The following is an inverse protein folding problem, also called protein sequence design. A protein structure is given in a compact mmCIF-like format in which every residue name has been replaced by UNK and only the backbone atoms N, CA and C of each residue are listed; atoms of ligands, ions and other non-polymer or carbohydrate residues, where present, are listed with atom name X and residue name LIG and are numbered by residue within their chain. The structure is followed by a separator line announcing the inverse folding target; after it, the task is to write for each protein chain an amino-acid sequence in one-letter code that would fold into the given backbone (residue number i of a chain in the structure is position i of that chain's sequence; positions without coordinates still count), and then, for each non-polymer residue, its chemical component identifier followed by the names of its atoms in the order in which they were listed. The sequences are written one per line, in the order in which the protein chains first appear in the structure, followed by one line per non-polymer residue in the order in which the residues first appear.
data_IF_654755386940
#
_entry.id   IF_654755386940
#
_cell.length_a   1.000
_cell.length_b   1.000
_cell.length_c   1.000
_cell.angle_alpha   90.00
_cell.angle_beta   90.00
_cell.angle_gamma   90.00
#
_symmetry.space_group_name_H-M   'P 1'
#
loop_
_entity.id
_entity.type
_entity.pdbx_description
1 polymer ?
#
# COMPACT_ATOMS: atom_id res chain seq x y z
N UNK A 1 6.19 -22.16 -22.47
CA UNK A 1 4.81 -21.68 -21.58
C UNK A 1 4.97 -21.04 -19.83
N UNK A 2 6.02 -21.66 -19.23
CA UNK A 2 7.12 -21.37 -18.49
C UNK A 2 6.74 -19.84 -17.77
N UNK A 3 6.85 -19.04 -18.95
CA UNK A 3 7.38 -17.62 -18.55
C UNK A 3 6.00 -16.54 -18.56
N UNK A 4 5.04 -16.94 -19.01
CA UNK A 4 4.24 -16.02 -19.39
C UNK A 4 3.12 -16.39 -18.19
N UNK A 5 2.94 -17.87 -17.66
CA UNK A 5 2.40 -18.19 -16.07
C UNK A 5 3.43 -17.39 -14.76
N UNK A 6 4.52 -17.12 -15.23
CA UNK A 6 5.70 -16.77 -13.79
C UNK A 6 4.98 -15.31 -14.10
N UNK A 7 5.07 -14.33 -15.17
CA UNK A 7 4.54 -13.15 -15.12
C UNK A 7 3.42 -12.71 -14.89
N UNK A 8 2.51 -13.32 -14.74
CA UNK A 8 0.98 -13.41 -14.69
C UNK A 8 0.34 -13.87 -12.97
N UNK A 9 1.76 -14.73 -12.59
CA UNK A 9 1.72 -14.84 -11.30
C UNK A 9 2.49 -13.40 -10.27
N UNK A 10 3.92 -12.86 -11.66
CA UNK A 10 4.02 -11.80 -10.41
C UNK A 10 3.76 -10.76 -10.23
N UNK A 11 2.21 -10.63 -11.25
CA UNK A 11 1.26 -9.49 -11.39
C UNK A 11 0.12 -9.43 -10.58
N UNK A 12 -0.22 -10.70 -10.08
CA UNK A 12 -1.11 -11.10 -9.47
C UNK A 12 -0.39 -10.57 -7.61
N UNK A 13 0.46 -10.94 -7.88
CA UNK A 13 1.21 -11.18 -6.35
C UNK A 13 1.15 -9.57 -6.46
N UNK A 14 1.83 -8.56 -7.05
CA UNK A 14 1.71 -7.40 -7.08
C UNK A 14 0.49 -6.31 -6.81
N UNK A 15 -0.92 -6.69 -7.44
CA UNK A 15 -1.60 -6.19 -7.34
C UNK A 15 -2.28 -6.67 -5.28
N UNK A 16 -2.20 -7.66 -4.87
CA UNK A 16 -2.30 -8.23 -3.88
C UNK A 16 -1.38 -7.42 -2.77
N UNK A 17 -0.34 -6.96 -3.07
CA UNK A 17 0.82 -5.93 -2.49
C UNK A 17 -0.18 -4.84 -2.29
N UNK A 18 -0.07 -4.55 -3.47
CA UNK A 18 -0.55 -2.66 -3.90
C UNK A 18 -2.34 -2.64 -2.95
N UNK A 19 -3.15 -3.58 -3.24
CA UNK A 19 -4.38 -3.71 -2.53
C UNK A 19 -4.36 -3.47 -0.81
N UNK A 20 -3.65 -4.39 -0.58
CA UNK A 20 -2.71 -4.35 1.16
C UNK A 20 -1.77 -2.77 1.26
N UNK A 21 -1.03 -2.21 0.70
CA UNK A 21 -1.05 -1.05 0.49
C UNK A 21 -1.51 0.17 0.69
N UNK A 22 -2.70 -0.10 -0.14
CA UNK A 22 -4.13 0.80 0.09
C UNK A 22 -4.65 1.07 1.29
N UNK A 23 -4.99 -0.50 1.63
CA UNK A 23 -5.61 -0.45 2.83
C UNK A 23 -5.62 0.45 4.22
N UNK A 24 -4.14 -0.10 4.16
CA UNK A 24 -3.01 0.63 5.13
C UNK A 24 -2.96 2.28 5.26
N UNK A 25 -2.82 2.60 4.19
CA UNK A 25 -2.83 4.09 3.55
C UNK A 25 -4.35 4.90 3.91
N UNK A 26 -4.78 3.60 3.85
CA UNK A 26 -6.91 4.03 3.85
C UNK A 26 -7.49 4.42 5.46
N UNK A 27 -6.54 3.32 6.27
CA UNK A 27 -6.22 3.33 7.58
C UNK A 27 -5.62 4.32 8.32
N UNK A 28 -4.77 5.01 7.82
CA UNK A 28 -3.87 6.06 8.56
C UNK A 28 -4.95 7.42 7.84
N UNK A 29 -5.43 7.48 6.72
CA UNK A 29 -6.22 8.57 6.55
C UNK A 29 -7.46 8.79 7.27
N UNK A 30 -7.66 7.32 7.60
CA UNK A 30 -9.34 7.94 8.44
C UNK A 30 -8.82 7.78 9.61
N UNK A 31 -7.80 7.95 9.99
CA UNK A 31 -7.53 7.88 11.82
C UNK A 31 -7.02 8.78 11.69
N UNK A 32 -6.64 9.99 10.96
CA UNK A 32 -6.08 11.32 10.74
C UNK A 32 -6.35 11.99 11.76
N UNK A 33 -7.37 12.40 12.60
CA UNK A 33 -7.90 12.94 13.78
C UNK A 33 -8.28 11.93 14.58
N UNK A 34 -7.70 10.78 15.00
CA UNK A 34 -8.29 10.28 16.52
C UNK A 34 -6.96 10.44 17.20
N UNK A 35 -7.39 10.87 18.35
CA UNK A 35 -6.39 11.13 19.52
C UNK A 35 -5.64 9.46 19.73
N UNK A 36 -4.65 9.73 19.57
CA UNK A 36 -3.74 8.46 20.25
C UNK A 36 -3.61 7.13 19.13
N UNK A 37 -4.12 7.66 17.78
CA UNK A 37 -3.42 6.72 17.16
C UNK A 37 -2.30 6.57 16.45
N UNK A 38 -1.47 5.65 16.27
CA UNK A 38 -0.27 5.41 15.76
C UNK A 38 -0.68 4.43 14.28
N UNK A 39 -0.09 5.60 12.84
CA UNK A 39 -0.28 5.02 11.65
C UNK A 39 0.75 3.80 11.54
N UNK A 40 -0.05 2.86 10.06
CA UNK A 40 0.38 1.69 10.25
C UNK A 40 1.54 1.66 8.72
N UNK A 41 2.12 0.83 8.77
CA UNK A 41 2.80 0.37 7.26
C UNK A 41 3.09 -0.80 6.71
N UNK A 42 2.59 -0.93 5.37
CA UNK A 42 2.86 -2.34 5.07
C UNK A 42 4.34 -2.54 4.67
N UNK A 43 4.96 -3.72 4.95
CA UNK A 43 5.75 -4.49 5.22
C UNK A 43 5.88 -5.91 3.88
N UNK A 44 6.78 -5.66 2.95
CA UNK A 44 6.98 -6.71 1.86
C UNK A 44 7.84 -7.42 1.77
N UNK A 45 7.75 -8.69 1.80
CA UNK A 45 9.29 -9.65 1.30
C UNK A 45 8.84 -10.20 0.09
N UNK A 46 9.68 -11.15 -0.05
CA UNK A 46 9.98 -11.22 -1.81
C UNK A 46 9.00 -12.75 -1.22
N UNK A 47 8.03 -12.96 -2.14
CA UNK A 47 7.04 -14.27 -2.43
C UNK A 47 8.23 -16.09 -2.62
N UNK A 48 7.75 -16.91 -2.32
CA UNK A 48 8.16 -18.18 -1.79
C UNK A 48 9.06 -18.86 -3.33
N UNK A 49 9.71 -19.10 -3.49
CA UNK A 49 10.97 -19.14 -4.86
C UNK A 49 11.48 -18.15 -5.25
N UNK A 50 11.42 -16.61 -4.90
CA UNK A 50 12.17 -15.65 -5.21
C UNK A 50 11.09 -14.95 -6.28
N UNK A 51 9.75 -15.12 -6.36
CA UNK A 51 9.26 -14.60 -7.35
C UNK A 51 7.75 -14.09 -6.49
N UNK A 52 7.21 -12.85 -7.15
CA UNK A 52 6.44 -12.00 -6.77
C UNK A 52 6.74 -11.13 -5.63
N UNK A 53 5.77 -10.64 -4.88
CA UNK A 53 6.27 -9.84 -3.43
C UNK A 53 4.51 -10.74 -3.21
N UNK A 54 5.05 -10.77 -1.41
CA UNK A 54 4.05 -10.95 -0.83
C UNK A 54 4.04 -10.07 0.81
N UNK A 55 2.51 -9.60 1.49
CA UNK A 55 2.99 -8.87 2.70
C UNK A 55 3.60 -9.87 3.92
N UNK A 56 4.46 -9.12 4.33
CA UNK A 56 5.24 -9.99 5.38
C UNK A 56 4.85 -9.59 7.04
N UNK A 57 4.33 -8.14 6.92
CA UNK A 57 3.47 -7.81 8.25
C UNK A 57 3.34 -6.44 7.94
N UNK A 58 2.28 -6.01 8.95
CA UNK A 58 1.53 -4.92 8.84
C UNK A 58 2.06 -3.82 10.31
N UNK A 59 3.12 -3.17 10.27
CA UNK A 59 3.65 -2.58 11.54
C UNK A 59 3.20 -1.45 12.03
N UNK A 60 2.93 -1.25 13.00
CA UNK A 60 2.17 -0.12 13.97
C UNK A 60 3.52 0.96 13.91
N UNK A 61 3.95 1.85 13.24
CA UNK A 61 5.24 2.71 13.45
C UNK A 61 4.67 4.06 14.42
N UNK A 62 5.11 3.96 15.63
CA UNK A 62 5.43 4.50 16.28
C UNK A 62 6.84 5.38 16.00
N UNK A 63 7.22 5.95 14.97
CA UNK A 63 8.26 5.89 14.07
C UNK A 63 9.11 7.32 15.17
N UNK A 64 10.12 7.34 14.99
CA UNK A 64 11.02 8.58 15.37
C UNK A 64 10.34 9.71 15.94
N UNK A 65 10.16 9.78 13.89
CA UNK A 65 9.16 11.39 13.77
C UNK A 65 7.93 11.57 15.00
N UNK A 66 7.23 10.93 15.52
CA UNK A 66 6.18 10.22 16.71
C UNK A 66 6.18 10.56 17.66
N UNK A 67 7.68 10.11 18.15
CA UNK A 67 8.47 10.06 19.32
C UNK A 67 8.66 11.74 19.58
N UNK A 68 8.89 12.76 18.47
CA UNK A 68 9.80 14.11 18.53
C UNK A 68 8.58 14.90 18.26
N UNK A 69 7.19 14.44 17.36
CA UNK A 69 6.14 15.03 17.80
C UNK A 69 5.28 14.82 19.04
N UNK A 70 5.23 13.49 19.50
CA UNK A 70 4.68 13.28 20.73
C UNK A 70 4.84 13.89 21.32
N UNK A 71 6.75 14.23 22.11
CA UNK A 71 7.37 14.83 22.69
C UNK A 71 6.55 16.34 22.81
N UNK A 72 6.27 16.95 21.83
CA UNK A 72 5.76 18.22 21.62
C UNK A 72 4.37 18.35 21.74
N UNK A 73 3.29 17.14 21.29
CA UNK A 73 2.24 17.45 21.58
C UNK A 73 1.96 16.83 22.94
N UNK A 74 2.82 16.47 23.90
CA UNK A 74 2.41 16.57 25.17
C UNK A 74 3.02 17.49 26.32
N UNK A 75 3.50 18.66 25.25
CA UNK A 75 3.38 19.93 26.08
C UNK A 75 2.23 20.40 26.26
N UNK A 76 1.66 20.90 27.58
CA UNK A 76 0.46 21.10 27.99
C UNK A 76 0.38 22.68 27.79
N UNK A 77 1.23 23.40 27.50
CA UNK A 77 1.03 24.64 27.27
C UNK A 77 0.39 24.99 25.47
N UNK A 78 0.72 23.99 24.79
CA UNK A 78 0.01 23.95 23.62
C UNK A 78 -1.21 23.71 22.83
N UNK A 79 -1.62 25.38 22.28
CA UNK A 79 -3.24 25.17 21.99
C UNK A 79 -3.59 23.75 21.27
N UNK A 80 -4.90 23.19 21.41
CA UNK A 80 -5.14 21.97 20.68
C UNK A 80 -5.36 22.44 19.68
N UNK A 81 -4.95 23.41 18.26
CA UNK A 81 -5.59 23.82 17.38
C UNK A 81 -4.10 23.53 16.51
N UNK A 82 -2.85 22.71 17.15
CA UNK A 82 -1.55 22.67 16.82
C UNK A 82 -0.90 20.94 16.88
N UNK A 83 -2.07 20.59 17.83
CA UNK A 83 -1.89 18.87 18.05
C UNK A 83 -2.02 18.14 17.13
N UNK A 84 -1.20 17.23 16.08
CA UNK A 84 -1.44 16.55 15.32
C UNK A 84 -2.21 14.92 15.92
N UNK A 85 -3.73 14.77 16.44
CA UNK A 85 -4.21 14.17 17.16
C UNK A 85 -3.23 12.42 16.71
N UNK A 86 -2.89 11.99 15.81
CA UNK A 86 -2.21 10.69 15.20
C UNK A 86 -1.03 10.67 14.60
N UNK A 87 -0.03 12.00 14.82
CA UNK A 87 1.08 12.07 14.13
C UNK A 87 1.41 11.35 12.41
N UNK A 88 -0.18 11.42 11.91
CA UNK A 88 -0.07 11.05 10.24
C UNK A 88 0.13 12.10 9.33
N UNK A 89 0.95 11.79 8.11
CA UNK A 89 1.09 13.23 7.40
C UNK A 89 -0.14 12.28 5.90
N UNK A 90 -0.96 13.49 6.19
CA UNK A 90 -1.93 13.66 5.24
C UNK A 90 -1.38 14.02 3.94
N UNK A 91 -0.61 14.69 3.49
CA UNK A 91 -0.22 14.88 2.31
C UNK A 91 0.54 13.87 2.01
N UNK A 92 1.62 13.11 2.70
CA UNK A 92 2.03 11.93 2.03
C UNK A 92 1.11 10.89 2.33
N UNK A 93 0.15 10.38 2.94
CA UNK A 93 -0.74 9.53 2.75
C UNK A 93 -1.52 9.35 1.38
N UNK A 94 -1.95 11.07 1.18
CA UNK A 94 -2.96 10.91 -0.13
C UNK A 94 -2.09 10.80 -1.17
N UNK A 95 -0.75 11.35 -1.27
CA UNK A 95 0.37 11.34 -2.56
C UNK A 95 0.55 9.50 -2.69
N UNK A 96 1.00 8.36 -1.56
CA UNK A 96 1.04 7.28 -1.32
C UNK A 96 0.13 6.70 -1.81
N UNK A 97 -1.33 6.97 -1.72
CA UNK A 97 -2.47 6.27 -2.01
C UNK A 97 -2.76 6.52 -3.69
N UNK A 98 -2.66 7.94 -4.46
CA UNK A 98 -2.68 8.25 -5.83
C UNK A 98 -1.08 7.46 -6.19
N UNK A 99 -0.36 7.18 -5.55
CA UNK A 99 0.54 6.11 -6.11
C UNK A 99 0.45 5.07 -6.50
N UNK A 100 -0.36 4.12 -5.50
CA UNK A 100 -0.46 2.66 -5.19
C UNK A 100 -2.01 2.73 -6.31
N UNK A 101 -2.91 3.69 -5.99
CA UNK A 101 -3.95 3.51 -7.35
C UNK A 101 -3.62 3.45 -8.78
N UNK A 102 -2.61 4.22 -9.06
CA UNK A 102 -2.18 3.95 -10.36
C UNK A 102 -1.13 3.62 -10.99
N UNK A 103 -0.83 2.47 -10.11
CA UNK A 103 0.24 1.42 -10.09
C UNK A 103 -0.30 0.14 -10.44
N UNK A 104 -1.63 -0.09 -9.14
CA UNK A 104 -2.60 -1.07 -9.42
C UNK A 104 -3.42 -0.78 -10.73
N UNK A 105 -4.05 0.26 -10.97
CA UNK A 105 -4.44 0.15 -12.60
C UNK A 105 -3.66 -0.07 -13.71
N UNK A 106 -2.45 0.34 -13.59
CA UNK A 106 -1.36 -0.16 -15.10
C UNK A 106 -1.20 -1.84 -14.75
N UNK A 107 -1.12 -2.43 -13.49
CA UNK A 107 -0.93 -3.46 -13.51
C UNK A 107 -2.01 -4.16 -13.67
N UNK A 108 -3.36 -3.73 -13.49
CA UNK A 108 -4.62 -4.66 -14.28
C UNK A 108 -4.65 -4.15 -15.70
N UNK A 109 -4.45 -3.28 -16.17
CA UNK A 109 -4.26 -3.12 -17.66
C UNK A 109 -3.28 -4.15 -18.27
N UNK A 110 -1.91 -4.84 -17.78
CA UNK A 110 -1.39 -5.03 -18.27
C UNK A 110 -1.82 -7.02 -18.63
N UNK A 111 -2.75 -7.08 -17.31
CA UNK A 111 -3.03 -8.70 -17.32
C UNK A 111 -4.50 -8.41 -18.28
N UNK A 112 -5.35 -7.60 -18.20
CA UNK A 112 -6.55 -7.34 -19.44
C UNK A 112 -5.76 -7.45 -20.48
N UNK A 113 -4.69 -7.19 -20.71
CA UNK A 113 -4.32 -7.19 -22.28
C UNK A 113 -3.61 -8.31 -23.09
N UNK A 114 -3.11 -9.39 -21.52
CA UNK A 114 -2.31 -10.54 -21.49
C UNK A 114 -3.63 -11.38 -22.03
N UNK A 115 -4.59 -11.18 -20.91
CA UNK A 115 -6.06 -11.91 -21.40
C UNK A 115 -6.59 -12.24 -22.70
N UNK A 116 -6.73 -10.54 -22.94
CA UNK A 116 -7.56 -10.38 -24.23
C UNK A 116 -6.62 -11.17 -25.17
N UNK A 117 -5.00 -11.19 -25.26
CA UNK A 117 -4.26 -12.16 -26.20
C UNK A 117 -4.25 -13.54 -25.85
N UNK A 118 -4.40 -13.62 -25.22
CA UNK A 118 -5.10 -15.71 -24.65
C UNK A 118 -6.37 -15.77 -25.38
N UNK A 119 -7.45 -15.06 -24.95
CA UNK A 119 -8.18 -15.13 -25.84
C UNK A 119 -8.63 -15.53 -27.65
N UNK A 120 -8.16 -14.62 -27.99
CA UNK A 120 -7.39 -14.76 -29.37
C UNK A 120 -6.73 -16.00 -30.29
N UNK A 121 -5.75 -16.25 -28.76
CA UNK A 121 -5.26 -17.17 -29.46
C UNK A 121 -6.14 -18.24 -29.15
N UNK A 122 -6.98 -18.60 -28.18
CA UNK A 122 -8.00 -19.71 -28.09
C UNK A 122 -9.03 -19.80 -29.44
N UNK A 123 -9.37 -18.37 -29.84
CA UNK A 123 -10.24 -18.72 -30.40
C UNK A 123 -9.70 -19.07 -31.64
N UNK A 124 -8.18 -18.55 -31.85
CA UNK A 124 -7.89 -19.09 -32.92
C UNK A 124 -7.69 -20.23 -33.45
N UNK A 125 -7.58 -21.47 -32.33
CA UNK A 125 -7.36 -22.81 -32.54
C UNK A 125 -8.60 -23.92 -32.04
N UNK A 126 -9.70 -23.01 -32.22
CA UNK A 126 -10.77 -23.82 -31.89
C UNK A 126 -11.41 -23.69 -33.80
#
# INVERSE_FOLDING_TARGET
MSGITGSMYIGASAMDAHSWGMAVTAHNVANVNTAGFTPQRAVYATGPGGRGVRLDAVLQDAGAAGRLDAATNSDPSMPPEFVNPSGTDLGREMTQMISTQRTYEANAQTVRTGDAMLGVLLDMKA
#
